data_IF_176734309901
#
_entry.id   IF_176734309901
#
_cell.length_a   1.000
_cell.length_b   1.000
_cell.length_c   1.000
_cell.angle_alpha   90.00
_cell.angle_beta   90.00
_cell.angle_gamma   90.00
#
_symmetry.space_group_name_H-M   'P 1'
#
loop_
_entity.id
_entity.type
_entity.pdbx_description
1 polymer ?
#
# COMPACT_ATOMS: atom_id res chain seq x y z
N UNK A 1 18.39 -2.56 -20.55
CA UNK A 1 17.04 -2.96 -19.91
C UNK A 1 16.89 -2.27 -18.52
N UNK A 2 15.82 -2.11 -18.10
CA UNK A 2 16.02 -1.55 -16.51
C UNK A 2 15.84 -2.63 -15.60
N UNK A 3 16.71 -2.52 -14.56
CA UNK A 3 17.03 -3.95 -14.31
C UNK A 3 15.86 -4.28 -13.08
N UNK A 4 15.62 -5.54 -13.14
CA UNK A 4 14.32 -6.62 -12.57
C UNK A 4 14.51 -6.14 -10.82
N UNK A 5 13.60 -5.90 -10.05
CA UNK A 5 13.51 -6.29 -8.84
C UNK A 5 12.03 -6.31 -8.09
N UNK A 6 12.68 -7.92 -7.62
CA UNK A 6 11.46 -8.46 -6.74
C UNK A 6 11.56 -8.53 -5.42
N UNK A 7 10.93 -8.80 -4.88
CA UNK A 7 10.75 -8.54 -3.23
C UNK A 7 9.08 -9.23 -2.68
N UNK A 8 9.60 -9.38 -1.63
CA UNK A 8 8.22 -9.84 -0.37
C UNK A 8 8.15 -8.64 0.27
N UNK A 9 6.51 -8.71 1.07
CA UNK A 9 6.64 -8.16 1.87
C UNK A 9 7.06 -8.76 3.23
N UNK A 10 7.17 -8.47 4.59
CA UNK A 10 7.59 -9.06 5.71
C UNK A 10 7.21 -8.32 6.76
N UNK A 11 6.83 -9.20 7.89
CA UNK A 11 6.01 -8.39 8.87
C UNK A 11 5.81 -9.64 9.90
N UNK A 12 5.05 -9.25 10.87
CA UNK A 12 4.96 -10.04 12.19
C UNK A 12 6.50 -10.57 13.06
N UNK A 13 7.24 -10.60 12.75
CA UNK A 13 8.80 -10.84 13.05
C UNK A 13 9.74 -9.85 13.01
N UNK A 14 10.28 -9.49 14.97
CA UNK A 14 11.00 -8.42 14.94
C UNK A 14 12.44 -9.06 15.60
N UNK A 15 12.83 -10.11 15.44
CA UNK A 15 14.02 -10.86 16.31
C UNK A 15 14.76 -11.19 15.08
N UNK A 16 15.94 -10.13 15.15
CA UNK A 16 16.88 -10.04 13.72
C UNK A 16 17.52 -11.25 13.70
N UNK A 17 17.77 -12.30 14.55
CA UNK A 17 18.44 -13.52 14.26
C UNK A 17 17.51 -14.27 12.95
N UNK A 18 16.09 -14.60 13.94
CA UNK A 18 15.08 -14.97 12.55
C UNK A 18 14.97 -14.16 11.33
N UNK A 19 15.04 -12.87 11.16
CA UNK A 19 14.95 -12.02 10.47
C UNK A 19 16.33 -12.41 8.91
N UNK A 20 17.31 -12.45 10.13
CA UNK A 20 18.66 -12.86 9.08
C UNK A 20 18.45 -14.11 8.19
N UNK A 21 17.94 -14.91 8.76
CA UNK A 21 17.68 -15.83 8.38
C UNK A 21 16.50 -16.15 6.93
N UNK A 22 16.01 -15.78 7.28
CA UNK A 22 14.24 -15.11 6.56
C UNK A 22 14.97 -14.31 5.37
N UNK A 23 16.06 -13.62 5.16
CA UNK A 23 16.21 -12.37 4.43
C UNK A 23 17.27 -13.63 3.65
N UNK A 24 18.11 -14.14 3.84
CA UNK A 24 18.79 -15.54 3.46
C UNK A 24 17.93 -15.96 2.34
N UNK A 25 17.21 -16.09 3.20
CA UNK A 25 15.89 -17.38 2.39
C UNK A 25 15.33 -16.37 1.27
N UNK A 26 15.23 -15.32 1.29
CA UNK A 26 14.35 -14.64 -0.04
C UNK A 26 15.61 -14.33 -1.02
N UNK A 27 16.62 -14.19 -0.50
CA UNK A 27 17.76 -13.77 -1.72
C UNK A 27 18.32 -15.49 -2.40
N UNK A 28 18.11 -16.20 -1.78
CA UNK A 28 18.29 -17.69 -2.70
C UNK A 28 17.20 -17.81 -3.78
N UNK A 29 16.03 -17.19 -3.21
CA UNK A 29 14.38 -17.26 -4.13
C UNK A 29 14.47 -16.09 -4.78
N UNK A 30 15.72 -15.44 -5.34
CA UNK A 30 15.99 -14.65 -6.42
C UNK A 30 15.02 -13.14 -5.82
N UNK A 31 14.95 -12.44 -4.67
CA UNK A 31 14.30 -11.69 -4.09
C UNK A 31 15.84 -10.64 -3.77
N UNK A 32 15.69 -9.25 -4.52
CA UNK A 32 16.31 -8.63 -4.19
C UNK A 32 16.01 -6.89 -3.36
N UNK A 33 14.90 -7.19 -2.94
CA UNK A 33 14.19 -5.86 -2.23
C UNK A 33 13.51 -6.71 -1.74
N UNK A 34 12.92 -6.06 -0.29
CA UNK A 34 12.24 -6.57 0.72
C UNK A 34 11.35 -5.23 1.37
N UNK A 35 10.36 -5.65 1.38
CA UNK A 35 9.47 -4.54 2.25
C UNK A 35 8.81 -5.04 4.12
N UNK A 36 9.27 -3.87 4.80
CA UNK A 36 9.29 -4.33 6.55
C UNK A 36 8.05 -3.26 6.19
N UNK A 37 7.25 -3.84 6.93
CA UNK A 37 6.07 -3.00 7.73
C UNK A 37 6.25 -1.96 8.49
N UNK A 38 5.90 -0.89 9.37
CA UNK A 38 6.49 -0.04 9.92
C UNK A 38 5.53 0.66 10.86
N UNK A 39 4.54 0.00 11.63
CA UNK A 39 3.28 0.26 12.17
C UNK A 39 3.41 0.93 12.97
N UNK A 40 2.39 1.67 13.56
CA UNK A 40 2.47 2.01 15.23
C UNK A 40 3.22 1.70 16.25
N UNK A 41 3.17 -0.03 16.79
CA UNK A 41 3.67 -0.78 17.75
C UNK A 41 4.82 -1.10 17.30
N UNK A 42 5.48 -0.77 15.77
CA UNK A 42 7.13 -0.61 15.71
C UNK A 42 7.58 0.45 15.76
N UNK A 43 7.05 1.85 15.58
CA UNK A 43 7.43 3.34 15.78
C UNK A 43 7.61 2.46 17.54
N UNK A 44 6.54 2.69 18.42
CA UNK A 44 6.36 2.96 19.37
C UNK A 44 7.57 2.11 20.40
N UNK A 45 8.12 0.95 19.91
CA UNK A 45 8.05 -0.37 20.80
C UNK A 45 9.50 -1.03 20.15
N UNK A 46 9.55 -1.04 18.71
CA UNK A 46 11.19 -1.75 18.07
C UNK A 46 11.64 -0.60 17.58
N UNK A 47 11.52 0.63 17.70
CA UNK A 47 12.11 1.61 16.09
C UNK A 47 14.00 1.19 15.76
N UNK A 48 14.71 1.27 17.26
CA UNK A 48 15.94 0.24 16.42
C UNK A 48 15.75 -0.68 16.63
N UNK A 49 14.76 -1.75 16.83
CA UNK A 49 15.23 -2.92 16.32
C UNK A 49 14.87 -2.66 14.61
N UNK A 50 14.05 -2.42 14.15
CA UNK A 50 13.77 -2.15 12.62
C UNK A 50 14.61 -1.76 12.40
N UNK A 51 15.70 -0.71 12.55
CA UNK A 51 16.84 -0.23 12.39
C UNK A 51 18.03 -1.20 12.10
N UNK A 52 18.40 -2.35 12.77
CA UNK A 52 19.10 -3.60 12.79
C UNK A 52 18.13 -4.23 11.62
N UNK A 53 16.97 -4.33 11.53
CA UNK A 53 16.39 -5.26 10.60
C UNK A 53 17.01 -4.47 9.10
N UNK A 54 16.65 -3.37 9.19
CA UNK A 54 17.01 -2.78 7.61
C UNK A 54 18.56 -2.92 7.64
N UNK A 55 19.21 -2.84 8.19
CA UNK A 55 20.65 -2.90 8.25
C UNK A 55 20.82 -4.67 7.78
N UNK A 56 20.44 -5.03 8.61
CA UNK A 56 20.89 -6.50 7.87
C UNK A 56 20.26 -6.52 6.25
N UNK A 57 19.48 -6.36 6.35
CA UNK A 57 18.55 -6.39 4.45
C UNK A 57 19.78 -5.35 3.62
N UNK A 58 20.55 -4.61 4.07
CA UNK A 58 21.76 -3.82 3.84
C UNK A 58 22.76 -4.35 3.17
N UNK A 59 23.25 -4.78 4.30
CA UNK A 59 24.62 -5.41 4.28
C UNK A 59 24.21 -7.02 2.96
N UNK A 60 23.26 -7.83 2.78
CA UNK A 60 22.99 -8.50 2.00
C UNK A 60 22.41 -7.94 0.25
N UNK A 61 22.17 -6.88 0.34
CA UNK A 61 22.05 -6.16 -0.73
C UNK A 61 20.95 -6.03 -1.72
N UNK A 62 20.30 -6.04 -0.37
CA UNK A 62 18.49 -5.84 -0.68
C UNK A 62 17.85 -3.83 -0.77
N UNK A 63 17.23 -4.03 -1.63
CA UNK A 63 16.46 -2.46 -1.58
C UNK A 63 15.37 -2.52 -0.48
N UNK A 64 15.16 -1.80 0.43
CA UNK A 64 14.39 -1.61 1.58
C UNK A 64 13.54 -0.63 1.64
N UNK A 65 11.92 -1.58 1.72
CA UNK A 65 10.92 -0.32 1.79
C UNK A 65 10.04 -0.71 3.19
N UNK A 66 9.60 0.71 3.69
CA UNK A 66 8.66 0.49 4.37
C UNK A 66 7.63 1.45 4.12
N UNK A 67 6.24 0.90 4.65
CA UNK A 67 5.23 1.45 4.80
C UNK A 67 4.31 1.63 5.77
N UNK A 68 3.78 2.24 5.89
CA UNK A 68 2.90 3.08 7.30
C UNK A 68 1.76 1.56 7.54
N UNK A 69 2.22 0.70 7.42
CA UNK A 69 0.76 -0.56 7.55
C UNK A 69 -0.63 -0.16 8.78
N UNK A 70 -1.55 0.00 8.13
CA UNK A 70 -2.52 0.27 9.12
C UNK A 70 -2.67 1.47 9.54
N UNK A 71 -1.26 2.32 9.55
CA UNK A 71 -1.69 3.40 10.58
C UNK A 71 -2.78 4.69 10.10
N UNK A 72 -3.66 4.60 11.14
CA UNK A 72 -5.06 5.61 11.11
C UNK A 72 -6.22 5.07 10.24
N UNK A 73 -5.69 4.01 10.22
CA UNK A 73 -7.20 3.09 9.01
C UNK A 73 -6.95 3.50 8.06
N UNK A 74 -6.45 4.06 7.18
CA UNK A 74 -6.58 5.07 5.75
C UNK A 74 -4.98 4.41 4.74
N UNK A 75 -4.32 3.12 5.18
CA UNK A 75 -3.41 2.84 4.51
C UNK A 75 -3.55 1.15 4.50
N UNK A 76 -3.16 -0.12 3.75
CA UNK A 76 -3.21 -0.98 3.76
C UNK A 76 -2.67 -1.74 5.11
N UNK A 77 -3.23 -2.72 5.30
CA UNK A 77 -2.81 -3.61 6.05
C UNK A 77 -3.86 -4.16 7.37
N UNK A 78 -3.29 -5.08 8.50
CA UNK A 78 -3.96 -5.90 9.32
C UNK A 78 -3.73 -5.05 11.07
N UNK A 79 -2.74 -4.52 10.79
CA UNK A 79 -2.62 -3.90 12.25
C UNK A 79 -3.47 -2.85 12.98
N UNK A 80 -3.60 -2.74 14.49
CA UNK A 80 -4.72 -1.53 14.83
C UNK A 80 -3.62 -0.37 15.01
N UNK A 81 -4.85 0.60 14.60
CA UNK A 81 -4.05 2.28 14.96
C UNK A 81 -4.33 2.71 16.31
N UNK A 82 -3.71 2.71 17.00
CA UNK A 82 -3.38 3.47 18.30
C UNK A 82 -4.06 4.86 18.46
N UNK A 83 -3.76 5.43 17.34
CA UNK A 83 -3.72 6.66 16.83
C UNK A 83 -5.14 7.38 16.93
N UNK A 84 -6.22 6.19 16.33
CA UNK A 84 -7.22 6.53 16.43
C UNK A 84 -8.02 6.35 17.70
N UNK A 85 -7.46 5.56 18.57
CA UNK A 85 -7.91 5.77 19.70
C UNK A 85 -7.25 6.89 21.01
N UNK A 86 -6.08 7.46 20.18
CA UNK A 86 -5.76 8.56 21.47
C UNK A 86 -5.95 10.20 20.50
N UNK A 87 -6.68 9.95 19.29
CA UNK A 87 -7.08 10.72 18.89
C UNK A 87 -8.75 11.16 18.35
N UNK A 88 -9.86 10.53 18.77
CA UNK A 88 -11.59 10.12 18.77
C UNK A 88 -11.44 11.85 17.70
N UNK A 89 -10.88 12.66 17.85
CA UNK A 89 -11.32 14.04 17.15
C UNK A 89 -10.42 13.99 15.80
N UNK A 90 -9.79 13.37 15.77
CA UNK A 90 -8.92 13.19 14.22
C UNK A 90 -9.27 12.36 13.49
N UNK A 91 -10.49 11.61 13.81
CA UNK A 91 -10.82 10.52 13.09
C UNK A 91 -12.18 11.11 11.66
N UNK A 92 -12.14 10.55 10.50
CA UNK A 92 -13.02 11.00 9.83
C UNK A 92 -14.73 10.55 10.53
N UNK A 93 -15.44 11.50 9.88
CA UNK A 93 -17.13 11.96 9.94
C UNK A 93 -17.74 11.48 8.87
N UNK A 94 -18.54 10.68 9.19
CA UNK A 94 -19.51 10.61 7.77
C UNK A 94 -20.78 11.56 7.68
N UNK A 95 -21.55 11.26 6.36
CA UNK A 95 -22.47 12.38 6.37
C UNK A 95 -23.78 11.92 7.04
N UNK A 96 -23.99 11.40 8.18
CA UNK A 96 -24.73 11.30 8.86
C UNK A 96 -24.44 11.91 10.45
N UNK A 97 -22.83 12.43 10.31
CA UNK A 97 -22.35 12.52 11.85
C UNK A 97 -21.53 12.21 12.40
N UNK A 98 -21.24 10.51 12.35
CA UNK A 98 -20.85 9.57 12.89
C UNK A 98 -19.42 9.09 12.71
N UNK A 99 -18.80 9.12 13.30
CA UNK A 99 -17.60 8.46 13.64
C UNK A 99 -17.40 7.02 12.91
N UNK A 100 -15.93 7.12 12.17
CA UNK A 100 -15.71 5.80 11.55
C UNK A 100 -13.94 5.21 12.07
N UNK A 101 -13.39 4.50 11.98
CA UNK A 101 -12.41 3.75 12.21
C UNK A 101 -11.10 4.38 11.34
N UNK A 102 -11.36 5.26 10.89
CA UNK A 102 -9.87 5.76 10.28
C UNK A 102 -9.87 6.74 10.26
N UNK A 103 -8.20 7.72 9.74
CA UNK A 103 -8.27 9.37 10.24
C UNK A 103 -8.61 10.43 9.21
N UNK A 104 -8.78 11.64 9.49
CA UNK A 104 -9.09 12.03 8.48
C UNK A 104 -7.40 12.92 7.85
N UNK A 105 -7.42 12.91 6.79
CA UNK A 105 -6.29 13.39 5.35
C UNK A 105 -6.03 15.27 5.95
N UNK A 106 -7.02 15.13 6.78
CA UNK A 106 -7.08 16.99 6.30
C UNK A 106 -6.44 17.47 7.79
N UNK A 107 -6.46 16.36 8.88
CA UNK A 107 -6.39 16.94 9.97
C UNK A 107 -4.92 17.15 10.87
N UNK A 108 -4.55 18.05 11.26
CA UNK A 108 -3.03 18.49 11.59
C UNK A 108 -2.81 17.69 12.16
N UNK A 109 -3.50 17.01 13.05
CA UNK A 109 -2.56 15.62 13.85
C UNK A 109 -2.65 14.65 13.72
N UNK A 110 -3.20 14.22 12.15
CA UNK A 110 -3.06 13.08 11.46
C UNK A 110 -1.81 13.64 10.57
N UNK A 111 -1.79 14.75 10.23
CA UNK A 111 -0.09 15.20 9.02
C UNK A 111 0.68 14.76 9.66
N UNK A 112 0.91 15.65 11.35
CA UNK A 112 1.97 15.44 12.51
C UNK A 112 2.57 14.43 12.70
N UNK A 113 1.59 13.12 12.65
CA UNK A 113 1.76 11.63 12.84
C UNK A 113 2.77 11.37 11.84
N UNK A 114 2.24 11.44 10.76
CA UNK A 114 2.82 11.17 9.35
C UNK A 114 4.21 11.39 8.79
N UNK A 115 4.38 12.60 9.44
CA UNK A 115 5.54 13.52 9.66
C UNK A 115 6.53 12.85 10.59
N UNK A 116 5.79 12.61 11.91
CA UNK A 116 6.90 11.72 12.77
C UNK A 116 7.00 10.10 11.72
N UNK A 117 6.16 9.63 11.18
CA UNK A 117 6.61 8.31 10.81
C UNK A 117 7.63 8.18 9.51
N UNK A 118 8.04 9.40 9.15
CA UNK A 118 8.80 9.84 8.27
C UNK A 118 10.22 10.19 8.56
N UNK A 119 9.91 10.58 9.57
CA UNK A 119 11.18 10.75 10.63
C UNK A 119 11.91 9.19 11.00
N UNK A 120 10.92 8.32 11.39
CA UNK A 120 10.85 7.07 11.94
C UNK A 120 11.44 5.74 10.76
N UNK A 121 11.16 6.64 9.48
CA UNK A 121 11.29 5.64 8.37
C UNK A 121 12.68 6.27 7.55
N UNK A 122 13.01 7.34 8.01
CA UNK A 122 14.67 7.93 7.65
C UNK A 122 15.06 7.35 9.00
N UNK A 123 15.40 6.95 9.90
CA UNK A 123 15.67 7.15 11.02
C UNK A 123 16.28 5.72 11.08
N UNK A 124 15.29 4.98 10.51
CA UNK A 124 15.47 3.03 10.20
C UNK A 124 16.54 2.95 8.57
N UNK A 125 16.78 4.46 8.18
CA UNK A 125 17.47 3.84 6.89
C UNK A 125 16.91 3.12 6.01
N UNK A 126 15.33 3.42 5.80
CA UNK A 126 14.75 2.73 4.71
C UNK A 126 15.26 3.57 3.38
N UNK A 127 14.81 2.74 2.00
CA UNK A 127 15.60 3.27 0.61
C UNK A 127 14.17 4.34 0.25
N UNK A 128 12.87 3.56 0.47
CA UNK A 128 11.44 3.59 0.11
C UNK A 128 10.48 3.54 1.20
N UNK A 129 9.67 5.04 1.10
CA UNK A 129 8.64 4.99 1.78
C UNK A 129 7.34 4.42 0.56
N UNK A 130 6.47 3.32 0.85
CA UNK A 130 5.23 3.22 0.23
C UNK A 130 4.45 3.87 1.26
N UNK A 131 3.29 4.42 -0.09
CA UNK A 131 2.27 5.00 0.86
C UNK A 131 1.15 4.07 -0.08
N UNK A 132 1.03 2.93 1.01
CA UNK A 132 -0.33 2.04 0.61
C UNK A 132 -1.63 1.73 0.18
N UNK A 133 -1.65 2.23 -0.61
CA UNK A 133 -3.57 2.31 -0.80
C UNK A 133 -4.57 3.12 0.36
N UNK A 134 -3.54 4.65 0.12
CA UNK A 134 -4.11 5.76 0.46
C UNK A 134 -5.79 6.27 0.40
N UNK A 135 -6.41 6.06 1.33
CA UNK A 135 -8.58 5.75 0.88
C UNK A 135 -8.91 6.42 2.32
N UNK A 136 -9.91 7.04 1.60
CA UNK A 136 -10.94 7.55 2.62
C UNK A 136 -11.63 6.23 3.18
N UNK A 137 -12.37 6.40 3.86
CA UNK A 137 -13.13 4.76 4.91
C UNK A 137 -13.74 4.11 3.59
N UNK A 138 -14.17 2.96 3.51
CA UNK A 138 -14.54 2.31 2.67
C UNK A 138 -15.53 1.01 3.43
N UNK A 139 -16.96 1.77 3.56
CA UNK A 139 -17.84 0.82 4.52
C UNK A 139 -17.98 -0.74 4.01
N UNK A 140 -17.58 -0.98 2.90
CA UNK A 140 -17.96 -2.32 2.21
C UNK A 140 -16.95 -3.12 2.84
N UNK A 141 -15.62 -2.45 3.06
CA UNK A 141 -14.75 -3.44 3.90
C UNK A 141 -14.67 -3.87 5.54
N UNK A 142 -15.52 -2.66 6.01
CA UNK A 142 -15.41 -3.03 7.38
C UNK A 142 -17.10 -3.87 8.00
N UNK A 143 -16.97 -4.88 8.37
CA UNK A 143 -17.90 -6.27 8.36
C UNK A 143 -19.12 -5.57 9.64
N UNK A 144 -18.71 -4.49 10.41
CA UNK A 144 -19.54 -3.86 11.34
C UNK A 144 -20.24 -2.73 10.91
N UNK A 145 -19.58 -1.97 9.94
CA UNK A 145 -20.25 -0.98 9.20
C UNK A 145 -20.57 -1.05 8.01
N UNK A 146 -20.56 -1.79 7.23
CA UNK A 146 -20.92 -2.36 5.85
C UNK A 146 -22.39 -1.52 5.94
N UNK A 147 -23.34 -2.00 7.00
CA UNK A 147 -24.28 -1.86 7.24
C UNK A 147 -24.85 0.05 6.90
N UNK A 148 -23.32 0.69 6.61
CA UNK A 148 -23.71 2.10 6.44
C UNK A 148 -23.50 2.44 5.00
N UNK A 149 -23.35 1.32 4.24
CA UNK A 149 -22.95 1.85 2.92
C UNK A 149 -23.93 2.63 1.86
N UNK A 150 -23.11 3.10 1.41
CA UNK A 150 -23.81 4.69 0.51
C UNK A 150 -23.87 5.71 1.21
N UNK A 151 -23.24 5.89 2.49
CA UNK A 151 -22.35 6.99 3.32
C UNK A 151 -21.22 7.07 2.86
N UNK A 152 -20.95 8.63 3.57
CA UNK A 152 -19.73 8.77 2.60
C UNK A 152 -18.63 9.79 3.74
N UNK A 153 -17.70 9.51 3.38
CA UNK A 153 -16.78 10.43 4.47
C UNK A 153 -16.22 11.21 3.34
N UNK A 154 -15.46 12.29 3.88
CA UNK A 154 -15.35 13.01 5.74
C UNK A 154 -15.75 14.48 5.80
N UNK A 155 -16.87 14.21 6.82
CA UNK A 155 -17.16 15.66 7.21
C UNK A 155 -16.80 16.15 8.52
N UNK A 156 -15.92 15.88 9.19
CA UNK A 156 -14.90 16.50 10.55
C UNK A 156 -14.93 17.72 10.21
N UNK A 157 -15.12 18.52 11.18
CA UNK A 157 -14.68 20.11 11.43
C UNK A 157 -13.82 20.46 10.57
N UNK A 158 -12.81 19.95 10.71
CA UNK A 158 -11.52 20.43 9.84
C UNK A 158 -12.16 19.79 8.03
N UNK A 159 -13.02 19.32 7.89
CA UNK A 159 -12.96 19.32 6.38
C UNK A 159 -14.13 20.16 5.99
N UNK A 160 -15.15 20.45 6.73
CA UNK A 160 -15.94 21.71 6.70
C UNK A 160 -15.00 22.99 6.78
N UNK A 161 -14.12 23.71 7.43
CA UNK A 161 -13.90 24.55 7.71
C UNK A 161 -12.57 24.29 6.07
N UNK A 162 -12.14 23.84 5.70
CA UNK A 162 -11.38 23.68 3.89
C UNK A 162 -12.47 23.10 3.39
N UNK A 163 -13.33 22.86 3.56
CA UNK A 163 -14.61 22.90 2.10
C UNK A 163 -14.85 24.06 2.17
N UNK A 164 -15.66 24.76 3.26
CA UNK A 164 -15.94 26.20 2.94
C UNK A 164 -14.74 27.18 2.46
N UNK A 165 -13.52 26.93 2.92
CA UNK A 165 -12.22 27.90 1.92
C UNK A 165 -11.85 27.89 0.48
N UNK A 166 -12.46 26.11 0.37
CA UNK A 166 -12.03 26.30 -1.26
C UNK A 166 -13.30 26.66 -2.06
N UNK A 167 -14.31 26.70 -1.47
CA UNK A 167 -16.00 26.63 -2.52
C UNK A 167 -16.74 27.68 -2.00
N UNK A 168 -16.48 28.34 -0.94
CA UNK A 168 -17.15 29.68 -0.09
C UNK A 168 -18.38 29.25 0.33
N UNK A 169 -18.78 28.18 0.50
CA UNK A 169 -20.18 27.38 1.01
C UNK A 169 -20.22 26.67 1.82
N UNK A 170 -21.11 26.53 2.96
CA UNK A 170 -21.16 24.97 3.86
C UNK A 170 -21.14 23.83 3.05
N UNK A 171 -20.05 22.56 4.08
CA UNK A 171 -20.33 21.58 3.49
C UNK A 171 -21.38 20.62 2.86
N UNK A 172 -21.95 20.10 2.10
CA UNK A 172 -22.99 19.47 1.72
C UNK A 172 -23.06 18.09 2.66
N UNK A 173 -24.21 17.92 2.89
CA UNK A 173 -24.70 16.31 4.29
C UNK A 173 -24.79 15.69 2.57
N UNK A 174 -25.11 15.84 1.53
CA UNK A 174 -25.18 14.98 0.28
C UNK A 174 -24.14 15.25 -0.37
N UNK A 175 -23.56 13.61 -1.05
CA UNK A 175 -22.68 13.61 -1.50
C UNK A 175 -22.74 14.20 -3.11
N UNK A 176 -21.79 15.47 -3.71
CA UNK A 176 -22.11 16.11 -4.65
C UNK A 176 -20.76 16.02 -5.43
N UNK A 177 -20.37 16.54 -6.66
CA UNK A 177 -19.31 16.51 -7.51
C UNK A 177 -18.24 17.01 -7.18
N UNK A 178 -19.20 18.41 -6.06
CA UNK A 178 -18.30 19.01 -5.51
C UNK A 178 -17.43 18.76 -4.19
N UNK A 179 -17.96 17.84 -3.56
CA UNK A 179 -17.91 17.21 -2.54
C UNK A 179 -16.71 15.94 -3.04
N UNK A 180 -17.13 15.29 -3.93
CA UNK A 180 -16.21 14.33 -4.71
C UNK A 180 -14.39 14.72 -4.89
N UNK A 181 -15.09 15.91 -5.88
CA UNK A 181 -13.64 16.89 -6.37
C UNK A 181 -12.46 17.23 -4.74
N UNK A 182 -13.47 17.68 -3.60
CA UNK A 182 -13.06 17.85 -2.66
C UNK A 182 -12.32 16.83 -2.00
N UNK A 183 -12.57 15.62 -1.83
CA UNK A 183 -12.16 14.49 -1.31
C UNK A 183 -10.66 13.87 -2.22
N UNK A 184 -10.81 14.15 -3.79
CA UNK A 184 -9.79 13.76 -4.34
C UNK A 184 -8.71 14.65 -4.37
N UNK A 185 -8.93 15.98 -3.88
CA UNK A 185 -7.74 17.17 -3.46
C UNK A 185 -7.41 16.87 -2.02
N UNK A 186 -8.30 16.69 -1.14
CA UNK A 186 -7.76 16.40 -0.12
C UNK A 186 -6.59 15.16 0.44
N UNK A 187 -6.83 13.83 -0.43
CA UNK A 187 -5.87 12.73 -0.68
C UNK A 187 -4.93 13.29 -1.77
N UNK A 188 -4.96 13.84 -2.74
CA UNK A 188 -3.61 14.39 -3.22
C UNK A 188 -2.59 15.28 -2.64
N UNK A 189 -3.18 16.10 -2.02
CA UNK A 189 -2.58 17.65 -0.92
C UNK A 189 -1.70 16.65 0.22
N UNK A 190 -2.46 15.42 1.03
CA UNK A 190 -1.88 14.52 1.95
C UNK A 190 -0.52 13.92 1.21
N UNK A 191 -1.16 13.41 0.02
CA UNK A 191 0.21 12.87 -1.15
C UNK A 191 1.45 13.36 -1.31
N UNK A 192 1.04 15.05 -1.57
CA UNK A 192 1.93 15.83 -1.93
C UNK A 192 2.63 16.33 -1.07
N UNK A 193 2.21 16.39 -0.09
CA UNK A 193 2.92 16.86 1.45
C UNK A 193 3.99 15.48 1.64
N UNK A 194 3.26 15.09 2.31
CA UNK A 194 4.46 13.77 2.73
C UNK A 194 5.69 12.68 1.82
N UNK A 195 4.48 12.99 0.51
CA UNK A 195 6.15 12.31 -0.30
C UNK A 195 7.11 13.58 -0.77
N UNK A 196 6.80 15.24 -0.61
CA UNK A 196 7.91 16.02 -0.61
C UNK A 196 8.76 15.83 0.94
N UNK A 197 8.28 15.62 1.88
CA UNK A 197 8.60 15.11 3.27
C UNK A 197 9.88 14.07 2.92
N UNK A 198 9.16 12.83 2.60
CA UNK A 198 9.99 11.74 2.27
C UNK A 198 10.97 12.21 1.61
N UNK A 199 10.89 12.76 0.62
CA UNK A 199 12.24 13.08 -0.44
C UNK A 199 12.95 14.00 -0.01
N UNK A 200 12.60 15.00 1.09
CA UNK A 200 13.76 15.95 1.49
C UNK A 200 14.70 15.16 2.77
N UNK A 201 13.91 13.72 3.00
CA UNK A 201 14.83 12.98 4.55
C UNK A 201 15.45 11.93 3.14
N UNK A 202 15.73 12.42 1.95
CA UNK A 202 16.04 11.00 1.08
C UNK A 202 15.70 9.89 1.04
N UNK A 203 14.58 9.61 1.38
CA UNK A 203 13.31 8.52 0.52
C UNK A 203 13.18 9.16 -0.88
N UNK A 204 12.95 7.76 -1.29
CA UNK A 204 12.37 7.64 -2.52
C UNK A 204 10.13 7.43 -2.12
N UNK A 205 10.22 7.86 -3.14
CA UNK A 205 8.58 7.26 -2.91
C UNK A 205 7.79 6.47 -3.69
N UNK A 206 7.04 5.36 -3.20
CA UNK A 206 6.37 4.46 -3.81
C UNK A 206 4.57 4.68 -3.35
N UNK A 207 4.06 5.10 -4.23
CA UNK A 207 2.40 5.01 -4.45
C UNK A 207 1.43 3.48 -4.79
N UNK A 208 0.96 3.09 -3.94
CA UNK A 208 0.47 1.73 -4.68
C UNK A 208 -1.27 2.67 -4.44
N UNK A 209 -1.71 2.43 -5.09
CA UNK A 209 -3.19 3.02 -6.00
C UNK A 209 -3.95 1.64 -5.96
N UNK A 210 -5.45 1.75 -5.34
CA UNK A 210 -5.86 0.58 -5.46
C UNK A 210 -6.62 0.54 -6.90
N UNK A 211 -6.48 -0.72 -7.42
CA UNK A 211 -6.67 -1.42 -8.96
C UNK A 211 -7.68 -0.53 -9.52
N UNK A 212 -7.46 0.12 -10.25
CA UNK A 212 -8.26 1.02 -11.20
C UNK A 212 -9.77 0.50 -11.68
N UNK A 213 -9.83 -0.88 -11.85
CA UNK A 213 -10.81 -1.33 -12.51
C UNK A 213 -11.71 -2.19 -11.82
N UNK A 214 -11.39 -1.82 -10.23
CA UNK A 214 -12.05 -2.54 -9.11
C UNK A 214 -13.05 -1.30 -8.73
N UNK A 215 -12.94 0.09 -9.34
CA UNK A 215 -13.90 1.59 -9.11
C UNK A 215 -14.51 1.52 -7.55
N UNK A 216 -13.70 1.47 -6.80
CA UNK A 216 -13.55 1.63 -4.91
C UNK A 216 -14.41 2.86 -4.94
N UNK A 217 -14.98 3.13 -4.02
CA UNK A 217 -14.54 4.44 -3.29
C UNK A 217 -13.60 5.08 -2.43
N UNK A 218 -12.58 4.84 -2.61
CA UNK A 218 -11.55 5.27 -1.95
C UNK A 218 -11.16 7.03 -1.71
N UNK A 219 -11.99 7.80 -2.76
CA UNK A 219 -11.97 8.87 -2.79
C UNK A 219 -11.27 9.72 -3.65
N UNK A 220 -10.59 9.38 -4.87
CA UNK A 220 -9.45 9.46 -6.03
C UNK A 220 -10.17 9.41 -6.59
N UNK A 221 -10.74 10.36 -7.61
CA UNK A 221 -11.57 10.67 -8.99
C UNK A 221 -10.46 9.78 -10.06
N UNK A 222 -9.36 10.51 -9.86
CA UNK A 222 -8.32 10.20 -11.02
C UNK A 222 -7.32 9.77 -10.66
N UNK A 223 -6.66 8.66 -10.74
CA UNK A 223 -5.47 7.96 -10.41
C UNK A 223 -3.97 8.86 -11.02
N UNK A 224 -3.87 9.23 -12.25
CA UNK A 224 -3.26 9.57 -13.22
C UNK A 224 -2.73 11.11 -12.46
N UNK A 225 -3.94 11.64 -11.71
CA UNK A 225 -3.57 12.79 -10.43
C UNK A 225 -2.19 12.57 -9.77
N UNK A 226 -2.35 11.78 -8.77
CA UNK A 226 -1.26 10.79 -7.93
C UNK A 226 0.05 10.79 -8.61
N UNK A 227 0.44 10.47 -10.23
CA UNK A 227 1.07 10.27 -10.74
C UNK A 227 1.61 11.28 -11.53
N UNK A 228 1.21 12.79 -11.51
CA UNK A 228 1.46 13.51 -11.66
C UNK A 228 2.28 14.48 -11.02
N UNK A 229 2.09 14.11 -9.09
CA UNK A 229 3.08 14.21 -8.00
C UNK A 229 4.40 14.38 -8.53
N UNK A 230 5.34 15.86 -8.16
CA UNK A 230 6.22 15.72 -8.62
C UNK A 230 7.57 14.58 -7.67
N UNK A 231 6.71 14.57 -6.42
CA UNK A 231 8.01 14.04 -5.21
C UNK A 231 7.69 12.66 -5.61
N UNK A 232 7.17 11.79 -6.38
CA UNK A 232 6.88 10.28 -6.59
C UNK A 232 8.24 9.75 -7.43
N UNK A 233 8.68 8.39 -7.09
CA UNK A 233 9.90 7.73 -7.66
C UNK A 233 9.05 6.38 -8.35
N UNK A 234 7.52 6.17 -7.51
CA UNK A 234 7.52 4.60 -8.38
C UNK A 234 5.71 4.93 -8.35
N UNK A 235 4.85 4.28 -8.89
CA UNK A 235 3.73 3.88 -9.11
C UNK A 235 3.12 2.59 -8.78
N UNK A 236 2.26 1.87 -8.00
CA UNK A 236 1.86 0.96 -7.51
C UNK A 236 0.81 0.57 -8.19
N UNK A 237 -0.06 -1.09 -8.14
CA UNK A 237 -1.15 -1.38 -7.93
C UNK A 237 -1.26 -2.55 -8.04
N UNK A 238 -2.20 -3.11 -6.92
CA UNK A 238 -2.78 -4.68 -7.25
C UNK A 238 -3.79 -5.64 -6.80
N UNK A 239 -3.77 -5.78 -7.82
CA UNK A 239 -4.99 -6.30 -8.73
C UNK A 239 -5.54 -7.49 -7.99
N UNK A 240 -5.61 -7.88 -6.52
CA UNK A 240 -5.62 -9.20 -6.23
C UNK A 240 -6.64 -9.52 -6.36
N UNK A 241 -6.94 -11.07 -6.56
CA UNK A 241 -8.16 -12.05 -6.77
C UNK A 241 -8.83 -12.43 -5.06
N UNK A 242 -10.00 -13.11 -5.42
CA UNK A 242 -10.43 -13.51 -4.19
C UNK A 242 -11.28 -14.75 -4.58
N UNK A 243 -11.84 -15.50 -3.87
CA UNK A 243 -12.27 -17.08 -3.81
C UNK A 243 -13.58 -17.36 -4.80
N UNK A 244 -13.76 -16.27 -5.11
CA UNK A 244 -14.56 -16.38 -6.60
C UNK A 244 -13.90 -16.49 -7.99
N UNK A 245 -12.86 -15.86 -7.94
CA UNK A 245 -12.14 -15.33 -9.13
C UNK A 245 -11.81 -17.13 -9.87
N UNK A 246 -11.06 -17.03 -11.55
CA UNK A 246 -10.88 -17.95 -12.11
C UNK A 246 -9.92 -17.61 -12.89
N UNK A 247 -9.19 -18.29 -13.52
CA UNK A 247 -8.19 -17.82 -14.43
C UNK A 247 -8.24 -16.52 -15.24
N UNK A 248 -9.46 -16.92 -15.90
CA UNK A 248 -9.99 -15.84 -16.96
C UNK A 248 -9.89 -14.37 -16.22
N UNK A 249 -10.79 -13.94 -14.69
CA UNK A 249 -10.72 -12.83 -14.34
C UNK A 249 -9.21 -12.82 -14.24
N UNK A 250 -8.56 -13.64 -13.63
CA UNK A 250 -7.20 -13.15 -13.24
C UNK A 250 -6.50 -12.80 -14.35
N UNK A 251 -6.18 -13.24 -15.52
CA UNK A 251 -5.68 -12.75 -16.47
C UNK A 251 -6.77 -11.63 -16.94
N UNK A 252 -7.44 -11.47 -16.72
CA UNK A 252 -7.87 -10.09 -17.33
C UNK A 252 -7.81 -8.42 -16.64
N UNK A 253 -7.90 -8.96 -15.30
CA UNK A 253 -7.39 -8.11 -14.43
C UNK A 253 -6.10 -7.36 -14.24
N UNK A 254 -5.19 -8.80 -14.32
CA UNK A 254 -3.68 -8.44 -14.24
C UNK A 254 -3.08 -7.22 -15.46
N UNK A 255 -3.75 -8.08 -16.87
CA UNK A 255 -3.33 -7.64 -18.25
C UNK A 255 -4.07 -5.81 -18.11
N UNK A 256 -5.35 -5.91 -17.70
CA UNK A 256 -5.94 -4.36 -17.64
C UNK A 256 -5.28 -3.51 -17.22
N UNK A 257 -5.18 -3.69 -15.39
CA UNK A 257 -3.66 -3.36 -14.72
C UNK A 257 -2.76 -3.15 -15.16
N UNK A 258 -2.03 -4.00 -15.71
CA UNK A 258 -0.67 -3.78 -15.68
C UNK A 258 -0.33 -2.63 -16.84
N UNK A 259 -1.25 -3.33 -18.21
CA UNK A 259 -1.28 -2.37 -18.72
C UNK A 259 -1.76 -0.71 -18.71
N UNK A 260 -2.80 -0.48 -17.82
CA UNK A 260 -2.98 0.71 -17.58
C UNK A 260 -1.48 1.35 -16.59
N UNK A 261 -1.79 0.64 -15.96
CA UNK A 261 -0.11 1.25 -14.96
C UNK A 261 1.37 1.80 -15.86
N UNK A 262 1.56 0.83 -16.57
CA UNK A 262 2.79 0.89 -17.78
C UNK A 262 2.70 2.32 -18.51
N UNK A 263 0.95 2.64 -19.17
CA UNK A 263 1.01 3.59 -19.49
C UNK A 263 1.13 4.58 -19.19
N UNK A 264 0.32 5.07 -17.84
CA UNK A 264 0.27 5.94 -16.94
C UNK A 264 1.59 6.39 -16.76
N UNK A 265 2.57 5.31 -15.80
CA UNK A 265 3.54 5.91 -15.31
C UNK A 265 4.68 6.36 -16.49
N UNK A 266 4.65 5.48 -17.59
CA UNK A 266 5.51 6.07 -18.71
C UNK A 266 5.02 7.37 -19.10
N UNK A 267 3.56 8.22 -18.83
CA UNK A 267 3.46 9.18 -19.93
C UNK A 267 3.93 10.71 -18.32
N UNK A 268 4.03 10.33 -17.37
CA UNK A 268 4.56 10.74 -16.10
C UNK A 268 5.63 10.39 -15.78
N UNK A 269 6.45 9.64 -16.70
CA UNK A 269 7.85 9.23 -16.34
C UNK A 269 8.58 9.05 -14.66
N UNK A 270 7.45 8.12 -14.44
CA UNK A 270 7.26 6.95 -12.89
C UNK A 270 8.05 5.72 -13.87
N UNK A 271 8.27 4.98 -12.41
CA UNK A 271 8.76 3.64 -13.34
C UNK A 271 7.37 3.17 -12.24
N UNK A 272 7.07 1.90 -12.88
CA UNK A 272 5.66 0.95 -12.62
C UNK A 272 6.13 0.07 -11.89
N UNK A 273 5.52 -0.14 -10.79
CA UNK A 273 5.56 -1.69 -9.62
C UNK A 273 3.97 -2.15 -9.78
N UNK A 274 4.06 -4.04 -9.31
CA UNK A 274 2.78 -4.17 -9.23
C UNK A 274 3.55 -5.26 -8.04
N UNK A 275 2.18 -5.42 -7.37
CA UNK A 275 2.20 -6.40 -6.18
C UNK A 275 1.34 -7.85 -6.54
N UNK A 276 1.58 -9.03 -6.13
CA UNK A 276 1.24 -9.93 -6.39
C UNK A 276 0.61 -10.90 -5.22
N UNK A 277 -0.77 -11.07 -4.84
CA UNK A 277 -1.15 -12.03 -4.18
C UNK A 277 -0.83 -13.15 -3.45
N UNK A 278 0.02 -13.35 -2.30
CA UNK A 278 0.50 -14.22 -1.71
C UNK A 278 -0.23 -14.73 -0.42
N UNK A 279 -0.94 -13.54 0.02
CA UNK A 279 -2.12 -13.95 1.22
C UNK A 279 -3.30 -14.93 1.11
N UNK A 280 -4.18 -15.26 1.98
CA UNK A 280 -5.58 -15.99 1.56
C UNK A 280 -5.76 -16.74 0.04
N UNK A 281 -4.41 -17.63 -0.57
CA UNK A 281 -4.66 -18.19 -1.48
C UNK A 281 -5.26 -19.17 -1.30
N UNK A 282 -6.15 -19.37 -1.72
CA UNK A 282 -7.27 -21.34 -1.71
C UNK A 282 -6.66 -22.26 -2.36
N UNK A 283 -6.81 -23.07 -1.26
CA UNK A 283 -6.16 -24.36 -2.49
C UNK A 283 -6.84 -24.42 -3.73
N UNK A 284 -5.88 -24.79 -4.65
CA UNK A 284 -6.73 -24.79 -6.56
C UNK A 284 -6.30 -23.27 -7.26
N UNK A 285 -6.17 -22.14 -6.17
CA UNK A 285 -5.48 -20.84 -6.96
C UNK A 285 -4.29 -20.63 -6.70
N UNK A 286 -3.42 -21.54 -6.34
CA UNK A 286 -1.91 -21.12 -6.09
C UNK A 286 -1.12 -21.22 -7.65
N UNK A 287 -1.89 -21.55 -8.97
CA UNK A 287 -1.73 -21.50 -10.33
C UNK A 287 -1.80 -19.74 -10.71
N UNK A 288 -2.73 -19.17 -10.06
CA UNK A 288 -2.85 -17.77 -10.49
C UNK A 288 -1.87 -17.10 -10.60
N UNK A 289 -1.09 -17.46 -9.09
CA UNK A 289 0.28 -16.56 -9.06
C UNK A 289 1.36 -16.40 -9.90
N UNK A 290 2.16 -17.52 -10.75
CA UNK A 290 2.48 -17.33 -12.03
C UNK A 290 1.85 -16.33 -12.96
N UNK A 291 0.91 -16.82 -13.42
CA UNK A 291 -0.18 -16.31 -13.97
C UNK A 291 -0.32 -14.58 -14.09
N UNK A 292 -0.27 -14.31 -12.90
CA UNK A 292 -0.25 -12.41 -12.63
C UNK A 292 0.71 -12.02 -13.20
N UNK A 293 1.77 -12.92 -12.53
CA UNK A 293 3.47 -12.28 -12.30
C UNK A 293 4.08 -12.55 -13.65
N UNK A 294 3.73 -13.44 -14.53
CA UNK A 294 4.10 -13.25 -16.28
C UNK A 294 3.44 -12.41 -17.01
N UNK A 295 2.14 -12.31 -16.88
CA UNK A 295 1.16 -11.28 -17.45
C UNK A 295 1.68 -10.19 -17.12
N UNK A 296 2.50 -9.63 -15.51
CA UNK A 296 2.18 -8.17 -15.30
C UNK A 296 3.91 -8.29 -15.73
N UNK A 297 4.82 -8.53 -16.27
CA UNK A 297 6.54 -8.93 -16.24
C UNK A 297 6.16 -8.77 -17.86
N UNK A 298 5.23 -9.15 -18.88
CA UNK A 298 5.28 -9.33 -20.08
C UNK A 298 4.41 -8.56 -20.82
N UNK A 299 3.58 -7.32 -19.71
CA UNK A 299 3.62 -6.06 -20.14
C UNK A 299 4.56 -5.12 -20.02
N UNK A 300 5.10 -5.38 -19.30
CA UNK A 300 6.36 -4.35 -19.18
C UNK A 300 7.05 -3.62 -18.09
N UNK A 301 6.46 -4.37 -16.92
CA UNK A 301 6.63 -3.89 -15.46
C UNK A 301 7.63 -4.89 -15.34
N UNK A 302 8.84 -4.25 -14.55
CA UNK A 302 10.53 -4.52 -14.28
C UNK A 302 10.55 -4.74 -12.51
N UNK A 303 9.30 -4.17 -11.65
CA UNK A 303 9.19 -4.26 -10.68
C UNK A 303 8.08 -4.62 -9.64
N UNK A 304 8.34 -6.11 -9.44
CA UNK A 304 7.55 -7.19 -9.12
C UNK A 304 7.41 -7.54 -7.42
N UNK A 305 6.50 -6.92 -6.81
CA UNK A 305 6.49 -7.72 -5.33
C UNK A 305 5.28 -8.66 -5.22
N UNK A 306 5.21 -9.22 -3.72
CA UNK A 306 4.46 -10.25 -3.76
C UNK A 306 3.79 -9.82 -2.06
N UNK A 307 2.34 -9.95 -1.85
CA UNK A 307 1.92 -9.51 -0.05
C UNK A 307 1.85 -11.52 -0.19
N UNK A 308 2.56 -12.05 1.03
CA UNK A 308 3.55 -11.71 1.69
C UNK A 308 4.75 -12.87 1.42
N UNK A 309 5.73 -12.36 2.45
CA UNK A 309 6.63 -13.82 2.08
C UNK A 309 6.07 -14.83 3.45
N UNK A 310 6.41 -16.57 2.52
CA UNK A 310 5.91 -17.35 3.32
C UNK A 310 4.56 -17.63 3.57
N UNK A 311 3.64 -17.21 2.29
CA UNK A 311 2.08 -17.00 1.88
C UNK A 311 1.43 -17.07 3.44
N UNK A 312 2.28 -15.48 3.79
CA UNK A 312 1.27 -15.22 5.44
C UNK A 312 1.06 -16.14 6.34
N UNK A 313 2.05 -17.79 6.39
CA UNK A 313 2.17 -18.55 7.13
C UNK A 313 1.79 -18.32 8.96
N UNK A 314 2.35 -17.00 8.95
CA UNK A 314 2.24 -16.95 11.17
C UNK A 314 1.33 -16.13 11.01
N UNK A 315 0.18 -15.43 10.29
CA UNK A 315 -1.01 -14.74 10.46
C UNK A 315 -2.22 -15.18 10.15
N UNK A 316 -2.92 -15.65 11.00
CA UNK A 316 -4.11 -16.72 10.63
C UNK A 316 -5.24 -15.95 10.21
N UNK A 317 -5.40 -15.20 9.83
CA UNK A 317 -6.42 -13.72 9.00
C UNK A 317 -5.87 -13.81 7.30
N UNK A 318 -4.59 -13.50 7.64
CA UNK A 318 -4.12 -13.59 5.99
C UNK A 318 -3.78 -15.02 5.44
N UNK A 319 -3.44 -16.02 6.43
CA UNK A 319 -2.23 -17.41 5.93
C UNK A 319 -3.29 -18.05 4.84
N UNK A 320 -2.62 -18.32 3.97
CA UNK A 320 -3.02 -19.07 2.63
C UNK A 320 -3.36 -20.71 2.65
N UNK A 321 -4.22 -21.32 2.03
CA UNK A 321 -4.20 -22.89 2.66
C UNK A 321 -3.21 -23.91 2.19
N UNK A 322 -2.01 -23.59 1.56
CA UNK A 322 -0.95 -23.84 1.38
C UNK A 322 0.17 -23.19 1.37
N UNK A 323 0.34 -22.31 2.60
CA UNK A 323 1.75 -21.44 2.48
C UNK A 323 3.16 -21.30 2.09
N UNK A 324 3.60 -22.76 1.88
CA UNK A 324 4.86 -23.36 1.76
C UNK A 324 4.70 -23.34 -0.04
N UNK A 325 3.72 -23.81 -0.68
CA UNK A 325 3.27 -24.01 -1.65
C UNK A 325 3.47 -22.68 -2.66
N UNK A 326 2.46 -21.88 -2.00
CA UNK A 326 2.60 -20.28 -2.63
C UNK A 326 3.71 -19.51 -2.69
N UNK A 327 5.06 -19.55 -1.48
CA UNK A 327 5.86 -19.43 -1.45
C UNK A 327 6.83 -20.00 -2.30
N UNK A 328 7.15 -21.62 -2.94
CA UNK A 328 7.60 -21.52 -3.95
C UNK A 328 7.44 -21.40 -5.09
N UNK A 329 5.96 -20.86 -5.17
CA UNK A 329 6.07 -21.13 -6.89
C UNK A 329 5.77 -19.53 -7.35
N UNK A 330 5.86 -18.55 -6.22
CA UNK A 330 6.46 -17.04 -6.49
C UNK A 330 7.64 -17.08 -6.18
N UNK A 331 8.77 -18.31 -5.47
CA UNK A 331 10.11 -17.82 -5.65
C UNK A 331 10.52 -18.26 -7.33
N UNK A 332 9.62 -19.87 -8.00
CA UNK A 332 9.82 -19.63 -9.45
C UNK A 332 9.48 -18.60 -10.29
N UNK A 333 8.50 -17.89 -9.61
CA UNK A 333 8.20 -17.00 -10.97
C UNK A 333 9.13 -15.81 -10.43
N UNK A 334 9.87 -15.32 -9.37
CA UNK A 334 10.60 -14.28 -9.52
C UNK A 334 11.85 -14.84 -10.40
N UNK A 335 12.16 -16.10 -10.15
CA UNK A 335 13.17 -16.56 -11.19
C UNK A 335 13.58 -16.14 -12.38
N UNK A 336 11.65 -16.89 -12.94
CA UNK A 336 11.63 -16.34 -14.41
C UNK A 336 11.73 -15.00 -14.83
N UNK A 337 11.50 -13.94 -14.22
CA UNK A 337 11.51 -12.81 -14.26
C UNK A 337 13.11 -12.27 -14.43
N UNK A 338 13.77 -13.01 -13.54
CA UNK A 338 15.59 -12.76 -13.72
C UNK A 338 15.91 -13.24 -14.81
N UNK A 339 15.36 -14.21 -15.20
CA UNK A 339 16.02 -15.37 -16.35
C UNK A 339 15.80 -14.38 -17.40
N UNK A 340 14.30 -13.98 -17.78
CA UNK A 340 14.12 -13.36 -19.10
C UNK A 340 15.02 -11.96 -19.40
N UNK A 341 15.39 -11.23 -17.71
CA UNK A 341 16.56 -10.05 -18.46
C UNK A 341 17.57 -10.15 -18.50
N UNK A 342 18.21 -11.20 -18.95
CA UNK A 342 19.82 -11.87 -19.60
C UNK A 342 19.34 -12.01 -20.95
#
# INVERSE_FOLDING_TARGET
>A
MSRVVTGWSYFGVRNPQHVAEDLDDMIRHHANAVLFTLSEEDVAFYLDTMRELVELAHERGLLVYVNPWAWGGVFGGEAFSGFLARNPDARQIDSAGEPVPAACFNQPKFRDAMLRWLDAASHVGADVAMWDEPHFFVFEWDAELAARKGRWTCRCPQCAIRYREQYGGEMPTQRTPEVEQFRHRSILAFLDEMSREARSRGLKNSICILPPTFRLDDGLLRYEDVFALEAIDYVATDPYWNEKSDATWVEQQYRQNAQWLLRHATASGREPEIWIKNFRVRKQQECFIPLATRISYEAGIRRVFAWSYLGSAYMSSLRSDDPLSVYEIQAQAFALCHEQAR
#
